data_IF_283515939155
#
_entry.id   IF_283515939155
#
_cell.length_a   1.000
_cell.length_b   1.000
_cell.length_c   1.000
_cell.angle_alpha   90.00
_cell.angle_beta   90.00
_cell.angle_gamma   90.00
#
_symmetry.space_group_name_H-M   'P 1'
#
loop_
_entity.id
_entity.type
_entity.pdbx_description
1 polymer ?
#
# COMPACT_ATOMS: atom_id res chain seq x y z
N UNK A 1 12.11 -28.54 -92.26
CA UNK A 1 10.71 -28.09 -92.32
C UNK A 1 10.28 -27.71 -90.72
N UNK A 2 10.84 -26.38 -90.43
CA UNK A 2 10.05 -25.95 -88.94
C UNK A 2 9.18 -24.51 -88.85
N UNK A 3 8.68 -24.77 -88.43
CA UNK A 3 7.15 -23.48 -88.58
C UNK A 3 7.36 -23.04 -87.19
N UNK A 4 7.81 -21.71 -87.57
CA UNK A 4 8.02 -20.67 -85.90
C UNK A 4 6.90 -20.13 -85.52
N UNK A 5 6.30 -20.72 -84.84
CA UNK A 5 4.61 -20.25 -84.01
C UNK A 5 5.17 -18.95 -83.29
N UNK A 6 4.36 -17.71 -83.84
CA UNK A 6 4.76 -16.80 -83.07
C UNK A 6 3.58 -16.13 -82.31
N UNK A 7 3.49 -16.73 -80.99
CA UNK A 7 2.79 -16.10 -80.01
C UNK A 7 2.67 -14.69 -79.69
N UNK A 8 1.10 -14.40 -80.18
CA UNK A 8 0.73 -13.02 -79.71
C UNK A 8 0.30 -12.73 -78.27
N UNK A 9 1.69 -11.84 -77.61
CA UNK A 9 1.70 -11.52 -76.29
C UNK A 9 0.31 -10.76 -76.38
N UNK A 10 -0.82 -11.02 -75.75
CA UNK A 10 -2.44 -10.38 -75.40
C UNK A 10 -1.58 -9.50 -73.89
N UNK A 11 -1.80 -8.01 -74.32
CA UNK A 11 -1.50 -7.08 -73.25
C UNK A 11 -2.13 -6.97 -72.58
N UNK A 12 -2.70 -8.07 -71.49
CA UNK A 12 -3.56 -7.45 -70.71
C UNK A 12 -3.87 -6.00 -69.95
N UNK A 13 -4.15 -4.93 -70.22
CA UNK A 13 -4.44 -3.80 -69.42
C UNK A 13 -4.61 -4.24 -67.84
N UNK A 14 -3.68 -3.49 -67.28
CA UNK A 14 -4.23 -3.41 -66.11
C UNK A 14 -4.62 -1.88 -65.46
N UNK A 15 -5.85 -2.36 -65.26
CA UNK A 15 -6.67 -0.85 -64.51
C UNK A 15 -5.79 -1.05 -63.33
N UNK A 16 -5.49 0.16 -62.86
CA UNK A 16 -5.10 0.51 -61.79
C UNK A 16 -6.47 1.69 -60.88
N UNK A 17 -6.94 0.77 -60.26
CA UNK A 17 -8.48 1.68 -59.45
C UNK A 17 -7.73 2.91 -59.19
N UNK A 18 -7.79 4.26 -59.63
CA UNK A 18 -7.95 5.17 -58.82
C UNK A 18 -8.20 5.37 -57.59
N UNK A 19 -7.47 5.73 -56.52
CA UNK A 19 -7.71 6.19 -55.03
C UNK A 19 -8.25 7.30 -55.13
N UNK A 20 -9.60 7.22 -54.72
CA UNK A 20 -10.92 8.27 -54.58
C UNK A 20 -10.47 8.80 -53.19
N UNK A 21 -10.61 10.37 -53.11
CA UNK A 21 -10.21 10.71 -52.32
C UNK A 21 -11.26 11.23 -51.22
N UNK A 22 -11.09 11.60 -49.88
CA UNK A 22 -12.28 11.32 -48.75
C UNK A 22 -13.44 12.44 -49.48
N UNK A 23 -14.66 12.07 -49.10
CA UNK A 23 -16.04 12.80 -49.43
C UNK A 23 -15.37 13.93 -48.70
N UNK A 24 -16.22 15.34 -48.58
CA UNK A 24 -16.20 16.14 -47.56
C UNK A 24 -17.52 15.87 -46.72
N UNK A 25 -18.58 15.40 -46.91
CA UNK A 25 -19.62 14.08 -46.09
C UNK A 25 -18.80 13.16 -45.18
N UNK A 26 -18.33 12.52 -45.24
CA UNK A 26 -17.15 11.32 -44.65
C UNK A 26 -16.52 12.16 -43.72
N UNK A 27 -15.56 13.35 -43.88
CA UNK A 27 -14.99 14.12 -43.12
C UNK A 27 -15.84 14.63 -41.93
N UNK A 28 -16.91 15.21 -42.23
CA UNK A 28 -18.06 15.97 -41.57
C UNK A 28 -18.55 14.68 -40.21
N UNK A 29 -18.82 13.81 -41.13
CA UNK A 29 -19.31 12.23 -40.10
C UNK A 29 -18.02 11.89 -39.44
N UNK A 30 -16.68 11.81 -39.87
CA UNK A 30 -15.51 11.69 -38.88
C UNK A 30 -15.42 12.31 -37.63
N UNK A 31 -15.57 13.64 -38.39
CA UNK A 31 -15.13 14.77 -37.08
C UNK A 31 -15.96 14.43 -36.13
N UNK A 32 -17.54 14.68 -36.17
CA UNK A 32 -18.68 14.16 -35.80
C UNK A 32 -18.49 13.29 -34.31
N UNK A 33 -18.29 11.89 -35.04
CA UNK A 33 -17.97 10.63 -34.24
C UNK A 33 -16.52 10.86 -33.51
N UNK A 34 -15.42 11.40 -33.91
CA UNK A 34 -14.23 11.86 -32.98
C UNK A 34 -14.39 12.84 -31.95
N UNK A 35 -15.35 13.79 -32.26
CA UNK A 35 -15.67 14.92 -31.26
C UNK A 35 -16.66 13.95 -29.94
N UNK A 36 -17.30 13.03 -30.36
CA UNK A 36 -18.01 12.09 -29.39
C UNK A 36 -17.24 11.14 -28.55
N UNK A 37 -16.53 11.18 -29.17
CA UNK A 37 -15.37 9.23 -28.78
C UNK A 37 -14.63 9.93 -28.17
N UNK A 38 -13.78 11.35 -28.06
CA UNK A 38 -12.35 11.83 -27.54
C UNK A 38 -12.83 12.05 -25.99
N UNK A 39 -14.02 12.32 -25.66
CA UNK A 39 -14.12 12.61 -24.57
C UNK A 39 -14.36 11.80 -23.43
N UNK A 40 -15.35 10.44 -24.08
CA UNK A 40 -15.51 9.03 -23.40
C UNK A 40 -14.24 8.79 -23.16
N UNK A 41 -13.18 8.85 -23.80
CA UNK A 41 -11.87 7.96 -23.85
C UNK A 41 -11.39 8.96 -22.70
N UNK A 42 -11.17 10.41 -22.90
CA UNK A 42 -10.77 10.64 -21.41
C UNK A 42 -11.16 10.50 -19.89
N UNK A 43 -12.54 10.45 -20.44
CA UNK A 43 -13.11 9.98 -18.94
C UNK A 43 -12.78 8.21 -18.32
N UNK A 44 -12.35 7.81 -19.14
CA UNK A 44 -11.53 6.61 -18.92
C UNK A 44 -10.77 6.65 -18.17
N UNK A 45 -9.76 7.32 -19.15
CA UNK A 45 -8.37 7.49 -18.52
C UNK A 45 -7.82 7.81 -16.94
N UNK A 46 -8.56 9.26 -17.04
CA UNK A 46 -9.16 10.08 -15.65
C UNK A 46 -9.53 8.56 -14.74
N UNK A 47 -10.28 8.21 -15.40
CA UNK A 47 -10.70 6.93 -14.08
C UNK A 47 -9.58 5.90 -13.82
N UNK A 48 -9.09 5.21 -15.03
CA UNK A 48 -8.15 4.68 -14.67
C UNK A 48 -6.91 5.25 -13.82
N UNK A 49 -6.52 6.20 -13.91
CA UNK A 49 -5.19 7.18 -13.00
C UNK A 49 -5.57 7.19 -11.76
N UNK A 50 -6.91 7.29 -11.41
CA UNK A 50 -7.52 7.68 -10.28
C UNK A 50 -7.52 6.19 -9.37
N UNK A 51 -7.77 5.13 -9.84
CA UNK A 51 -7.68 3.58 -9.28
C UNK A 51 -6.34 3.33 -9.58
N UNK A 52 -5.79 3.43 -10.57
CA UNK A 52 -4.33 2.89 -9.84
C UNK A 52 -3.84 3.66 -9.43
N UNK A 53 -3.59 5.12 -8.65
CA UNK A 53 -2.87 5.78 -7.49
C UNK A 53 -3.96 4.87 -6.16
N UNK A 54 -5.15 4.74 -5.88
CA UNK A 54 -6.01 3.79 -5.20
C UNK A 54 -5.04 2.47 -4.63
N UNK A 55 -5.03 1.98 -5.74
CA UNK A 55 -4.56 0.43 -5.37
C UNK A 55 -3.37 0.55 -5.35
N UNK A 56 -2.26 1.33 -5.69
CA UNK A 56 -1.02 1.98 -5.42
C UNK A 56 -0.98 1.98 -3.51
N UNK A 57 -1.60 3.12 -3.09
CA UNK A 57 -1.95 3.58 -1.96
C UNK A 57 -2.19 1.96 -1.25
N UNK A 58 -3.09 1.51 -1.10
CA UNK A 58 -3.80 0.22 -0.39
C UNK A 58 -2.34 -0.48 -0.74
N UNK A 59 -1.41 -0.93 -1.76
CA UNK A 59 -0.53 -1.64 -1.38
C UNK A 59 0.57 -1.02 -0.13
N UNK A 60 0.54 0.28 0.12
CA UNK A 60 2.08 0.76 0.61
C UNK A 60 1.30 1.02 1.75
N UNK A 61 0.06 1.12 1.67
CA UNK A 61 -0.99 0.79 3.37
C UNK A 61 -0.73 -0.42 4.17
N UNK A 62 -0.71 -1.21 2.95
CA UNK A 62 -0.47 -2.88 3.67
C UNK A 62 0.97 -3.27 4.03
N UNK A 63 1.68 -2.88 3.10
CA UNK A 63 3.27 -3.20 3.32
C UNK A 63 3.57 -2.27 4.79
N UNK A 64 3.22 -0.76 4.94
CA UNK A 64 3.21 -0.37 5.91
C UNK A 64 2.92 -1.01 7.03
N UNK A 65 1.63 -1.40 7.38
CA UNK A 65 0.79 -2.21 8.44
C UNK A 65 1.79 -3.55 8.82
N UNK A 66 2.61 -4.44 7.77
CA UNK A 66 3.33 -5.32 7.81
C UNK A 66 4.31 -5.00 8.86
N UNK A 67 5.29 -3.52 7.93
CA UNK A 67 5.91 -3.67 8.99
C UNK A 67 5.93 -2.90 10.09
N UNK A 68 4.67 -2.24 10.48
CA UNK A 68 4.31 -1.89 11.83
C UNK A 68 3.99 -3.03 13.19
N UNK A 69 3.68 -4.41 12.28
CA UNK A 69 3.82 -6.17 13.01
C UNK A 69 5.44 -6.33 13.32
N UNK A 70 6.13 -5.97 12.25
CA UNK A 70 7.81 -6.35 12.13
C UNK A 70 8.62 -5.28 13.66
N UNK A 71 8.09 -3.95 13.28
CA UNK A 71 9.11 -3.48 14.25
C UNK A 71 8.28 -3.84 15.93
N UNK A 72 7.30 -4.00 16.28
CA UNK A 72 6.85 -4.78 17.36
C UNK A 72 7.46 -5.97 17.96
N UNK A 73 7.68 -7.20 16.39
CA UNK A 73 8.46 -8.21 16.77
C UNK A 73 9.77 -7.94 16.79
N UNK A 74 10.23 -7.00 16.01
CA UNK A 74 11.80 -6.64 17.06
C UNK A 74 12.10 -6.62 18.04
N UNK A 75 11.31 -4.92 18.49
CA UNK A 75 11.87 -5.25 20.25
C UNK A 75 11.05 -6.48 20.99
N UNK A 76 10.15 -7.62 20.38
CA UNK A 76 10.49 -8.72 21.27
C UNK A 76 11.19 -9.69 20.84
N UNK A 77 11.94 -9.36 19.84
CA UNK A 77 12.88 -10.49 19.28
C UNK A 77 14.40 -10.51 20.13
N UNK A 78 14.95 -9.31 19.76
CA UNK A 78 15.55 -8.05 20.82
C UNK A 78 15.26 -8.47 22.64
N UNK A 79 14.63 -8.71 22.91
CA UNK A 79 14.38 -9.21 24.64
C UNK A 79 14.85 -10.54 24.53
N UNK A 80 14.06 -11.36 23.74
CA UNK A 80 14.19 -12.86 23.44
C UNK A 80 15.79 -13.20 23.68
N UNK A 81 16.66 -12.89 22.38
CA UNK A 81 18.34 -12.61 22.28
C UNK A 81 19.12 -12.63 23.66
N UNK A 82 18.26 -11.06 24.76
CA UNK A 82 19.17 -11.06 25.73
C UNK A 82 18.77 -11.93 26.63
N UNK A 83 17.53 -12.94 26.63
CA UNK A 83 16.79 -13.83 27.44
C UNK A 83 17.58 -15.22 27.90
N UNK A 84 18.13 -15.69 25.78
CA UNK A 84 19.03 -16.51 25.67
C UNK A 84 20.46 -16.53 25.60
N UNK A 85 20.94 -15.21 25.65
CA UNK A 85 22.17 -14.75 26.36
C UNK A 85 22.43 -15.09 27.98
N UNK A 86 21.74 -15.20 28.52
CA UNK A 86 21.67 -15.66 29.88
C UNK A 86 21.38 -14.20 31.12
N UNK A 87 20.28 -13.40 30.66
CA UNK A 87 19.51 -12.46 31.27
C UNK A 87 18.18 -12.83 31.31
N UNK A 88 18.08 -13.99 32.44
CA UNK A 88 16.23 -14.37 32.67
C UNK A 88 15.52 -13.18 33.35
N UNK A 89 15.74 -12.45 33.87
CA UNK A 89 15.31 -11.39 34.65
C UNK A 89 14.60 -10.81 33.42
N UNK A 90 14.73 -10.48 31.97
CA UNK A 90 13.99 -10.23 31.36
C UNK A 90 13.07 -10.35 30.95
N UNK A 91 11.62 -9.90 30.70
CA UNK A 91 10.44 -10.17 30.04
C UNK A 91 10.81 -10.49 28.55
N UNK A 92 9.95 -10.93 27.41
CA UNK A 92 10.34 -11.03 25.87
C UNK A 92 9.48 -9.82 25.54
N UNK A 93 8.43 -9.41 26.87
CA UNK A 93 7.69 -8.00 26.32
C UNK A 93 7.94 -6.61 27.27
N UNK A 94 9.00 -6.97 27.27
CA UNK A 94 9.81 -5.87 28.36
C UNK A 94 9.99 -4.62 26.90
N UNK A 95 9.83 -2.93 27.30
CA UNK A 95 9.82 -2.26 26.69
C UNK A 95 8.53 -1.86 25.67
N UNK A 96 7.40 -2.74 25.69
CA UNK A 96 6.37 -2.47 25.25
C UNK A 96 4.78 -1.82 26.10
N UNK A 97 4.18 -1.24 26.11
CA UNK A 97 3.35 -0.53 26.83
C UNK A 97 2.56 -1.43 27.39
N UNK A 98 1.93 -1.81 29.06
CA UNK A 98 1.12 -2.58 29.28
C UNK A 98 -0.18 -2.51 29.96
N UNK A 99 -0.85 -0.70 29.65
CA UNK A 99 -2.43 -0.70 29.85
C UNK A 99 -2.95 -0.99 28.60
N UNK A 100 -3.94 -1.25 28.89
CA UNK A 100 -5.18 -1.45 27.41
C UNK A 100 -6.02 -0.79 26.78
N UNK A 101 -5.92 0.58 26.62
CA UNK A 101 -6.23 1.44 25.77
C UNK A 101 -5.82 2.33 24.87
N UNK A 102 -4.30 2.39 24.75
CA UNK A 102 -3.72 3.47 23.87
C UNK A 102 -3.09 2.95 22.49
N UNK A 103 -3.80 3.34 21.64
CA UNK A 103 -3.13 2.57 20.26
C UNK A 103 -2.04 3.22 20.50
N UNK A 104 -0.79 2.96 19.87
CA UNK A 104 0.61 3.04 19.75
C UNK A 104 0.99 3.53 18.19
N UNK A 105 1.94 5.07 18.62
CA UNK A 105 3.04 4.52 17.27
C UNK A 105 4.27 4.17 17.48
N UNK A 106 4.85 3.80 16.31
CA UNK A 106 5.99 2.85 16.12
C UNK A 106 6.97 3.24 14.52
N UNK A 107 7.75 3.79 15.12
CA UNK A 107 8.59 3.90 13.68
C UNK A 107 10.17 2.80 13.33
N UNK A 108 10.44 2.77 12.74
CA UNK A 108 11.93 2.37 12.46
C UNK A 108 13.03 3.30 13.60
N UNK A 109 14.02 1.85 14.45
CA UNK A 109 15.07 2.58 15.14
C UNK A 109 14.64 2.61 16.76
N UNK A 110 12.90 2.50 16.39
CA UNK A 110 12.49 2.71 18.14
C UNK A 110 13.12 1.26 18.78
N UNK A 111 13.82 0.92 19.84
CA UNK A 111 13.85 -0.11 20.75
C UNK A 111 12.59 -0.44 22.06
N UNK A 112 11.80 0.82 22.13
CA UNK A 112 10.61 0.61 22.87
C UNK A 112 9.47 1.64 22.64
N UNK A 113 8.06 1.11 22.76
CA UNK A 113 6.97 1.82 22.62
C UNK A 113 6.78 2.50 24.10
N UNK A 114 6.82 3.38 24.25
CA UNK A 114 6.54 4.60 25.57
C UNK A 114 4.88 4.62 25.99
N UNK A 115 4.46 3.88 27.14
CA UNK A 115 3.23 4.27 26.72
C UNK A 115 2.65 5.46 27.07
N UNK A 116 3.24 6.39 27.79
CA UNK A 116 2.97 8.36 28.39
C UNK A 116 2.90 9.01 26.85
N UNK A 117 4.15 8.53 26.39
CA UNK A 117 4.82 9.25 24.80
C UNK A 117 4.00 8.73 23.82
N UNK A 118 4.10 7.44 23.47
CA UNK A 118 3.73 6.98 22.14
C UNK A 118 2.60 6.34 22.17
N UNK A 119 1.73 5.82 23.59
CA UNK A 119 0.56 5.66 22.67
C UNK A 119 -0.53 7.02 24.02
N UNK A 120 -0.23 7.56 24.35
CA UNK A 120 -1.65 8.53 24.33
C UNK A 120 -1.74 9.47 23.82
N UNK A 121 -0.77 9.28 22.34
CA UNK A 121 -0.78 10.63 21.39
C UNK A 121 -2.03 10.76 20.56
N UNK A 122 -1.97 12.24 20.45
CA UNK A 122 -3.18 12.65 19.50
C UNK A 122 -3.43 11.89 18.33
N UNK A 123 -4.30 11.97 17.34
CA UNK A 123 -4.72 11.47 16.21
C UNK A 123 -3.51 12.39 15.67
N UNK A 124 -2.90 13.25 15.22
CA UNK A 124 -2.33 13.33 14.11
C UNK A 124 -0.74 13.31 14.40
N UNK A 125 -0.28 12.62 16.01
CA UNK A 125 0.96 12.14 16.34
C UNK A 125 1.05 10.93 15.36
N UNK A 126 0.09 10.14 14.50
CA UNK A 126 0.22 8.66 14.16
C UNK A 126 0.07 9.15 12.68
N UNK A 127 0.33 10.09 12.15
CA UNK A 127 0.99 10.49 10.58
C UNK A 127 2.43 10.14 10.15
N UNK A 128 2.56 9.71 9.31
CA UNK A 128 4.03 8.91 8.67
C UNK A 128 4.36 10.12 7.81
N UNK A 129 5.27 10.63 8.12
CA UNK A 129 6.58 11.44 7.11
C UNK A 129 7.69 10.63 6.98
N UNK A 130 7.71 10.95 5.48
CA UNK A 130 8.36 10.44 5.03
C UNK A 130 10.43 10.96 4.96
N UNK A 131 11.31 10.51 5.64
CA UNK A 131 12.51 11.14 5.99
C UNK A 131 13.35 10.72 4.22
N UNK A 132 14.76 11.95 5.02
CA UNK A 132 15.69 11.72 3.51
C UNK A 132 16.29 10.38 2.87
N UNK A 133 16.31 8.96 3.96
CA UNK A 133 16.52 8.35 3.99
C UNK A 133 15.42 6.96 3.12
N UNK A 134 14.20 7.69 3.09
CA UNK A 134 13.46 7.25 2.36
C UNK A 134 11.84 6.08 3.56
N UNK A 135 12.38 5.86 4.67
CA UNK A 135 11.63 5.41 5.48
C UNK A 135 10.55 6.37 6.16
N UNK A 136 9.55 6.03 6.78
CA UNK A 136 8.29 6.21 7.27
C UNK A 136 8.65 6.22 9.05
N UNK A 137 8.65 7.45 9.26
CA UNK A 137 8.81 8.28 10.49
C UNK A 137 7.85 8.74 11.22
N UNK A 138 7.90 9.32 12.41
CA UNK A 138 7.04 10.08 13.30
C UNK A 138 7.42 11.34 13.67
N UNK A 139 8.80 11.69 13.04
CA UNK A 139 9.29 12.80 13.08
C UNK A 139 8.92 14.28 11.94
N UNK A 140 8.77 15.08 12.15
CA UNK A 140 8.43 16.23 11.33
C UNK A 140 9.63 16.73 10.73
N UNK A 141 10.51 16.85 11.40
CA UNK A 141 12.05 17.77 11.21
C UNK A 141 12.90 17.10 9.73
N UNK A 142 12.86 17.70 8.78
CA UNK A 142 13.22 17.64 7.65
C UNK A 142 12.93 16.10 6.68
N UNK A 143 11.51 16.02 7.03
CA UNK A 143 11.03 14.90 6.46
C UNK A 143 9.02 15.24 6.06
N UNK A 144 9.12 14.95 4.80
CA UNK A 144 8.07 14.89 4.43
C UNK A 144 6.83 14.18 4.06
N UNK A 145 5.32 15.23 4.79
CA UNK A 145 4.60 14.80 5.22
C UNK A 145 3.09 13.89 4.17
N UNK A 146 3.24 12.56 4.76
CA UNK A 146 2.20 11.87 4.00
C UNK A 146 0.67 11.75 3.95
N UNK A 147 -0.07 10.99 3.60
CA UNK A 147 -1.14 11.20 3.71
C UNK A 147 -1.44 9.55 4.25
N UNK A 148 -0.50 8.99 4.86
CA UNK A 148 -0.42 7.89 5.79
C UNK A 148 -0.53 7.86 7.09
N UNK A 149 -1.08 7.51 7.92
CA UNK A 149 -1.90 7.64 9.68
C UNK A 149 -1.62 6.00 10.21
N UNK A 150 -0.26 5.61 10.78
CA UNK A 150 -0.62 4.28 11.51
C UNK A 150 -0.69 4.52 12.71
N UNK A 151 -1.44 3.30 13.15
CA UNK A 151 -1.48 2.91 14.77
C UNK A 151 -1.18 1.36 14.91
N UNK A 152 -0.68 1.13 15.97
CA UNK A 152 -0.21 -0.51 17.02
C UNK A 152 -1.43 -0.74 17.84
N UNK A 153 -2.25 -1.40 17.95
CA UNK A 153 -2.92 -1.85 19.00
C UNK A 153 -2.41 -2.60 19.44
N UNK A 154 -1.94 -3.08 20.75
CA UNK A 154 -1.21 -4.08 21.38
C UNK A 154 -2.05 -4.59 21.99
N UNK A 155 -2.53 -5.92 22.83
CA UNK A 155 -3.62 -6.55 23.47
C UNK A 155 -3.33 -8.06 24.18
N UNK A 156 -2.88 -7.53 25.39
CA UNK A 156 -2.49 -8.74 26.27
C UNK A 156 -3.46 -9.55 26.86
N UNK A 157 -3.25 -11.08 26.79
CA UNK A 157 -4.25 -11.88 27.63
C UNK A 157 -4.32 -11.29 29.17
N UNK A 158 -5.53 -10.87 29.61
CA UNK A 158 -5.94 -11.15 30.74
C UNK A 158 -5.58 -9.44 31.46
N UNK A 159 -5.08 -8.64 30.14
CA UNK A 159 -4.31 -7.49 30.43
C UNK A 159 -3.33 -7.17 31.63
N UNK A 160 -2.76 -8.50 31.23
CA UNK A 160 -0.97 -8.25 32.21
C UNK A 160 -0.48 -9.06 31.58
N UNK A 161 0.70 -8.38 31.73
CA UNK A 161 2.21 -8.79 30.85
C UNK A 161 2.90 -10.15 31.20
N UNK A 162 2.90 -9.72 32.62
CA UNK A 162 3.63 -11.04 34.00
C UNK A 162 3.04 -11.92 33.28
N UNK A 163 1.80 -12.13 33.37
CA UNK A 163 1.06 -13.44 33.34
C UNK A 163 0.46 -13.79 31.56
N UNK A 164 0.63 -12.85 30.71
CA UNK A 164 0.59 -13.08 29.02
C UNK A 164 1.35 -14.07 28.45
N UNK A 165 1.16 -15.30 28.00
CA UNK A 165 1.58 -16.32 27.30
C UNK A 165 2.00 -15.89 25.57
N UNK A 166 0.76 -14.88 25.19
CA UNK A 166 1.08 -14.11 23.83
C UNK A 166 0.49 -12.53 24.25
N UNK A 167 1.14 -12.10 23.06
CA UNK A 167 0.49 -10.50 22.57
C UNK A 167 -0.17 -10.46 21.45
N UNK A 168 -1.09 -10.37 21.28
CA UNK A 168 -2.30 -9.40 20.40
C UNK A 168 -1.70 -8.49 19.77
N UNK A 169 -1.01 -7.99 18.20
CA UNK A 169 -0.29 -6.69 17.88
C UNK A 169 -1.60 -6.94 16.31
N UNK A 170 -2.06 -5.77 16.87
CA UNK A 170 -2.83 -5.35 15.63
C UNK A 170 -2.40 -3.89 14.83
N UNK A 171 -2.13 -4.23 13.59
CA UNK A 171 -1.37 -2.63 13.06
C UNK A 171 -2.25 -2.43 12.08
N UNK A 172 -2.85 -1.04 11.93
CA UNK A 172 -3.87 -0.38 10.95
C UNK A 172 -3.44 0.60 10.41
N UNK A 173 -3.30 0.66 8.83
CA UNK A 173 -2.69 2.07 8.56
C UNK A 173 -4.10 2.24 7.50
N UNK A 174 -4.39 3.54 7.46
CA UNK A 174 -5.29 4.55 6.96
C UNK A 174 -4.44 5.73 5.87
N UNK A 175 -5.12 5.75 4.60
CA UNK A 175 -4.41 6.83 3.94
C UNK A 175 -5.37 8.30 3.47
N UNK A 176 -7.30 7.58 4.78
CA UNK A 176 -7.76 8.31 4.40
C UNK A 176 -7.52 10.08 4.99
N UNK A 177 -8.50 11.21 4.61
CA UNK A 177 -7.71 12.81 5.32
C UNK A 177 -8.59 13.09 6.55
N UNK A 178 -9.32 12.43 6.70
CA UNK A 178 -10.16 12.37 7.95
C UNK A 178 -9.69 11.17 8.52
N UNK A 179 -9.03 11.09 9.75
CA UNK A 179 -9.20 9.95 10.77
C UNK A 179 -10.29 10.09 11.59
N UNK A 180 -11.27 8.45 11.05
CA UNK A 180 -11.40 7.68 12.32
C UNK A 180 -11.06 6.47 12.14
N UNK A 181 -10.24 6.52 13.55
CA UNK A 181 -9.92 4.85 14.09
C UNK A 181 -11.36 4.52 14.00
N UNK A 182 -11.88 4.44 12.95
CA UNK A 182 -13.26 3.34 12.74
C UNK A 182 -13.18 2.18 13.23
N UNK A 183 -14.33 1.72 14.15
CA UNK A 183 -14.27 0.37 14.51
C UNK A 183 -14.59 -0.68 13.29
N UNK A 184 -14.23 -0.22 12.05
CA UNK A 184 -14.52 -0.71 10.76
C UNK A 184 -13.67 -1.00 9.90
N UNK A 185 -12.23 -0.92 10.02
CA UNK A 185 -11.14 -0.70 9.45
C UNK A 185 -11.47 -1.50 7.78
N UNK A 186 -11.48 -1.19 6.61
CA UNK A 186 -11.75 -1.81 5.71
C UNK A 186 -11.02 -1.14 4.38
N UNK A 187 -10.89 -1.91 3.18
CA UNK A 187 -10.63 -1.01 1.84
C UNK A 187 -11.45 0.07 1.72
N UNK A 188 -13.25 -0.13 1.74
CA UNK A 188 -14.25 1.28 1.37
C UNK A 188 -13.80 1.99 2.08
N UNK A 189 -13.36 2.02 3.56
CA UNK A 189 -12.83 3.22 4.40
C UNK A 189 -11.46 3.55 4.70
N UNK A 190 -10.47 2.99 3.33
CA UNK A 190 -9.23 3.20 2.65
C UNK A 190 -8.37 2.88 4.51
N UNK A 191 -8.30 1.88 4.30
CA UNK A 191 -7.84 1.10 5.60
C UNK A 191 -7.77 -0.48 5.67
N UNK A 192 -6.10 -0.90 5.94
CA UNK A 192 -5.68 -1.98 6.19
C UNK A 192 -5.49 -2.43 7.55
N UNK A 193 -6.22 -3.12 8.08
CA UNK A 193 -5.50 -4.03 9.38
C UNK A 193 -5.27 -5.18 8.99
N UNK A 194 -3.51 -5.41 10.10
CA UNK A 194 -3.05 -6.46 9.93
C UNK A 194 -3.08 -6.99 11.53
N UNK A 195 -3.26 -8.40 11.55
CA UNK A 195 -3.66 -9.01 13.23
C UNK A 195 -2.56 -9.99 13.08
N UNK A 196 -1.63 -9.88 14.10
CA UNK A 196 -0.79 -11.19 14.73
C UNK A 196 -1.04 -11.74 15.88
N UNK A 197 -0.10 -12.96 16.54
CA UNK A 197 -0.18 -13.06 18.07
C UNK A 197 1.27 -13.61 18.18
N UNK A 198 2.07 -12.63 18.71
CA UNK A 198 3.39 -12.86 19.29
C UNK A 198 3.11 -13.84 20.63
N UNK A 199 4.21 -14.91 20.74
CA UNK A 199 3.98 -16.02 21.69
C UNK A 199 5.23 -15.37 22.11
N UNK A 200 5.28 -15.71 23.79
CA UNK A 200 6.79 -15.80 24.49
C UNK A 200 7.28 -16.52 24.62
N UNK A 201 7.20 -17.95 23.88
CA UNK A 201 7.99 -18.90 23.45
C UNK A 201 7.83 -19.58 22.24
N UNK A 202 8.59 -19.78 21.61
CA UNK A 202 8.90 -20.11 20.42
C UNK A 202 8.11 -21.40 19.53
N UNK A 203 7.44 -22.01 20.48
CA UNK A 203 7.23 -23.75 20.49
C UNK A 203 5.40 -23.99 20.09
N UNK A 204 4.83 -22.48 20.01
CA UNK A 204 2.83 -23.06 19.14
C UNK A 204 3.09 -22.56 17.97
N UNK A 205 3.56 -22.63 16.84
CA UNK A 205 2.69 -22.36 15.72
C UNK A 205 2.17 -23.34 14.84
#
# INVERSE_FOLDING_TARGET
MYKKNRKKRKNKKVYQPMRRGFSMAEVMISVFILSLTIPVIFMLMAGSIRHSNEARDQIIASQLAQGGIELVKNIRDNNLAKIIAGNPDINVFDNLPTTSSNTCRIAQGMDKIDEYGDCQSKPNDKILYINSDGFYVHNVSGSTKTKFKRRIKLEYENYNLSNSDYLTVTSQVSWKAVSPWLSDCNLANQCVEIKTKLYKTQDDS
#
